data_IF_939646514985
#
_entry.id   IF_939646514985
#
_cell.length_a   1.000
_cell.length_b   1.000
_cell.length_c   1.000
_cell.angle_alpha   90.00
_cell.angle_beta   90.00
_cell.angle_gamma   90.00
#
_symmetry.space_group_name_H-M   'P 1'
#
loop_
_entity.id
_entity.type
_entity.pdbx_description
1 polymer ?
#
# COMPACT_ATOMS: atom_id res chain seq x y z
N UNK A 1 15.15 7.39 -2.40
CA UNK A 1 13.55 6.77 -2.67
C UNK A 1 13.92 6.14 -1.08
N UNK A 2 12.99 5.78 -0.30
CA UNK A 2 12.88 4.72 0.61
C UNK A 2 12.34 3.59 0.22
N UNK A 3 12.72 2.25 1.11
CA UNK A 3 12.35 0.94 0.18
C UNK A 3 11.71 0.54 1.63
N UNK A 4 10.39 0.14 1.20
CA UNK A 4 9.58 -0.58 1.70
C UNK A 4 9.01 -1.87 1.92
N UNK A 5 9.09 -3.21 2.46
CA UNK A 5 8.61 -4.34 2.08
C UNK A 5 7.29 -4.99 3.33
N UNK A 6 6.76 -5.80 2.34
CA UNK A 6 5.85 -7.15 3.27
C UNK A 6 6.42 -8.11 3.73
N UNK A 7 6.00 -8.40 4.75
CA UNK A 7 6.59 -10.33 5.31
C UNK A 7 6.20 -11.48 4.57
N UNK A 8 6.33 -12.64 4.27
CA UNK A 8 7.71 -12.33 4.82
C UNK A 8 8.55 -12.03 3.53
N UNK A 9 9.60 -11.68 3.33
CA UNK A 9 10.62 -10.80 2.44
C UNK A 9 10.69 -11.55 1.31
N UNK A 10 10.95 -10.80 0.09
CA UNK A 10 10.35 -11.55 -1.15
C UNK A 10 9.33 -12.36 -1.53
N UNK A 11 8.17 -11.85 -0.88
CA UNK A 11 6.73 -12.60 -0.85
C UNK A 11 6.32 -11.96 -2.16
N UNK A 12 6.36 -12.90 -2.87
CA UNK A 12 5.47 -13.04 -4.88
C UNK A 12 4.34 -12.81 -4.31
N UNK A 13 3.00 -12.08 -4.96
CA UNK A 13 1.98 -12.41 -5.23
C UNK A 13 1.72 -13.46 -5.75
N UNK A 14 0.73 -14.44 -5.10
CA UNK A 14 0.53 -15.43 -4.93
C UNK A 14 -0.27 -15.40 -6.29
N UNK A 15 -0.09 -16.99 -7.14
CA UNK A 15 -1.05 -17.10 -8.58
C UNK A 15 -2.98 -17.00 -8.05
N UNK A 16 -3.20 -16.84 -9.28
CA UNK A 16 -4.50 -16.97 -9.44
C UNK A 16 -5.37 -17.37 -8.77
N UNK A 17 -4.93 -19.11 -8.00
CA UNK A 17 -5.52 -19.94 -7.61
C UNK A 17 -4.93 -20.87 -6.55
N UNK A 18 -3.93 -20.95 -6.34
CA UNK A 18 -3.12 -20.97 -5.08
C UNK A 18 -3.48 -20.12 -4.12
N UNK A 19 -3.68 -20.84 -3.33
CA UNK A 19 -4.21 -19.91 -1.87
C UNK A 19 -2.95 -19.54 -0.97
N UNK A 20 -3.01 -18.45 -0.61
CA UNK A 20 -1.88 -17.04 0.00
C UNK A 20 -1.16 -18.45 1.01
N UNK A 21 0.25 -18.44 1.09
CA UNK A 21 0.37 -19.24 2.34
C UNK A 21 0.07 -18.09 3.44
N UNK A 22 -0.57 -18.26 4.57
CA UNK A 22 -0.54 -17.19 5.26
C UNK A 22 0.44 -16.78 6.02
N UNK A 23 1.04 -15.76 6.30
CA UNK A 23 1.93 -15.87 7.19
C UNK A 23 1.85 -15.70 8.55
N UNK A 24 2.56 -16.92 9.24
CA UNK A 24 2.08 -17.16 10.36
C UNK A 24 2.79 -16.05 11.50
N UNK A 25 1.70 -15.39 12.22
CA UNK A 25 1.69 -14.87 12.92
C UNK A 25 2.27 -14.26 13.70
N UNK A 26 2.75 -15.40 14.37
CA UNK A 26 3.83 -15.61 15.75
C UNK A 26 5.54 -15.49 14.52
N UNK A 27 5.69 -15.38 13.72
CA UNK A 27 6.68 -15.18 13.22
C UNK A 27 6.90 -13.92 12.83
N UNK A 28 6.14 -13.21 12.68
CA UNK A 28 6.12 -12.00 12.37
C UNK A 28 6.89 -11.04 12.85
N UNK A 29 6.75 -10.92 14.56
CA UNK A 29 8.18 -10.21 14.68
C UNK A 29 9.62 -10.49 14.74
N UNK A 30 10.04 -11.36 14.53
CA UNK A 30 10.79 -12.30 13.88
C UNK A 30 11.61 -11.79 12.24
N UNK A 31 10.70 -11.68 11.26
CA UNK A 31 10.59 -10.84 10.23
C UNK A 31 10.73 -9.31 10.35
N UNK A 32 10.10 -8.68 11.36
CA UNK A 32 10.28 -7.28 11.74
C UNK A 32 11.85 -6.99 11.88
N UNK A 33 11.94 -7.85 12.77
CA UNK A 33 13.68 -7.12 13.14
C UNK A 33 14.61 -8.20 11.51
N UNK A 34 14.03 -8.99 11.23
CA UNK A 34 14.79 -9.62 9.93
C UNK A 34 15.32 -8.11 8.92
N UNK A 35 14.21 -7.55 8.56
CA UNK A 35 13.65 -6.41 7.89
C UNK A 35 14.24 -5.48 8.18
N UNK A 36 14.30 -5.08 9.39
CA UNK A 36 15.38 -4.07 10.27
C UNK A 36 16.56 -4.22 10.21
N UNK A 37 17.47 -5.36 9.79
CA UNK A 37 18.87 -5.76 9.78
C UNK A 37 19.14 -5.77 8.81
N UNK A 38 18.42 -5.92 7.21
CA UNK A 38 18.69 -5.99 6.23
C UNK A 38 18.43 -4.66 5.59
N UNK A 39 17.91 -3.47 6.59
CA UNK A 39 18.62 -2.46 6.32
C UNK A 39 16.67 -1.99 5.53
N UNK A 40 15.69 -2.17 5.58
CA UNK A 40 14.41 -1.75 4.58
C UNK A 40 13.76 -0.44 5.84
N UNK A 41 13.41 0.08 5.02
CA UNK A 41 12.98 1.70 5.54
C UNK A 41 12.02 1.39 6.46
N UNK A 42 11.08 0.71 6.13
CA UNK A 42 9.74 0.42 6.44
C UNK A 42 9.36 -1.38 6.32
N UNK A 43 8.39 -1.57 7.10
CA UNK A 43 7.27 -3.33 7.29
C UNK A 43 6.34 -2.74 7.68
N UNK A 44 5.39 -3.43 6.77
CA UNK A 44 3.83 -3.05 6.09
C UNK A 44 3.29 -4.24 5.99
N UNK A 45 1.98 -4.01 6.54
CA UNK A 45 1.29 -5.15 6.60
C UNK A 45 -0.10 -4.90 5.90
N UNK A 46 -0.50 -5.97 5.15
CA UNK A 46 -1.98 -5.56 4.42
C UNK A 46 -3.26 -6.65 5.37
N UNK A 47 -3.94 -5.56 5.68
CA UNK A 47 -5.01 -6.47 6.08
C UNK A 47 -5.83 -7.83 5.04
N UNK A 48 -5.59 -8.97 5.41
CA UNK A 48 -6.29 -9.74 4.08
C UNK A 48 -6.78 -10.52 5.69
N UNK A 49 -5.78 -11.58 6.03
CA UNK A 49 -6.56 -12.84 6.89
C UNK A 49 -6.32 -12.91 7.94
N UNK A 50 -5.06 -11.36 8.93
CA UNK A 50 -4.95 -11.08 10.30
C UNK A 50 -5.45 -9.59 10.61
N UNK A 51 -5.71 -9.52 11.61
CA UNK A 51 -5.43 -8.07 11.93
C UNK A 51 -4.12 -7.09 11.97
N UNK A 52 -3.68 -6.25 10.74
CA UNK A 52 -2.68 -5.83 11.31
C UNK A 52 -2.29 -4.70 11.90
N UNK A 53 -2.82 -4.51 12.85
CA UNK A 53 -2.46 -3.40 14.00
C UNK A 53 -1.98 -4.92 15.09
N UNK A 54 -2.24 -5.54 15.00
CA UNK A 54 -1.98 -6.46 16.48
C UNK A 54 -0.83 -7.06 15.80
N UNK A 55 -0.32 -7.50 14.22
CA UNK A 55 0.86 -7.85 14.31
C UNK A 55 1.80 -6.74 14.13
N UNK A 56 1.37 -5.40 13.60
CA UNK A 56 2.25 -4.40 14.18
C UNK A 56 2.62 -4.27 15.47
N UNK A 57 1.86 -4.31 16.40
CA UNK A 57 2.51 -4.36 17.61
C UNK A 57 3.23 -5.49 18.15
N UNK A 58 3.69 -6.25 17.70
CA UNK A 58 4.54 -7.30 17.59
C UNK A 58 5.51 -6.73 16.86
N UNK A 59 5.99 -6.07 15.96
CA UNK A 59 6.87 -5.52 15.45
C UNK A 59 7.10 -4.08 15.95
N UNK A 60 6.56 -3.52 16.42
CA UNK A 60 6.73 -2.32 17.69
C UNK A 60 7.76 -3.21 18.72
N UNK A 61 7.25 -4.16 19.27
CA UNK A 61 8.46 -4.61 20.46
C UNK A 61 9.47 -5.48 20.09
N UNK A 62 10.00 -5.78 19.41
CA UNK A 62 11.49 -6.07 18.58
C UNK A 62 11.97 -5.44 17.67
N UNK A 63 11.86 -4.21 17.40
CA UNK A 63 12.52 -3.25 16.39
C UNK A 63 12.91 -1.96 16.94
N UNK A 64 13.81 -1.26 16.58
CA UNK A 64 14.12 -0.33 17.18
C UNK A 64 14.74 1.22 15.81
N UNK A 65 14.49 0.52 15.39
CA UNK A 65 14.61 1.86 14.01
C UNK A 65 13.53 2.03 12.67
N UNK A 66 13.75 0.65 11.83
CA UNK A 66 12.36 0.24 11.02
C UNK A 66 10.70 1.10 11.06
N UNK A 67 10.01 1.47 9.99
CA UNK A 67 8.95 2.10 10.46
C UNK A 67 8.12 1.01 10.19
N UNK A 68 7.14 1.08 10.61
CA UNK A 68 6.02 0.45 10.83
C UNK A 68 4.74 0.81 10.26
N UNK A 69 3.84 -0.02 8.95
CA UNK A 69 2.43 0.66 8.72
C UNK A 69 1.35 -0.36 8.21
N UNK A 70 0.85 0.19 7.88
CA UNK A 70 -0.43 -0.76 7.17
C UNK A 70 -0.40 -0.06 6.14
N UNK A 71 -0.41 -1.29 4.73
CA UNK A 71 -0.46 -0.71 3.78
C UNK A 71 -1.70 -2.15 2.97
N UNK A 72 -3.12 -1.82 3.20
CA UNK A 72 -3.42 -1.01 3.38
C UNK A 72 -4.53 -1.13 4.84
N UNK A 73 -4.58 -0.83 5.69
CA UNK A 73 -6.44 -1.15 6.69
C UNK A 73 -7.22 -0.72 5.81
N UNK A 74 -8.29 -1.73 5.89
CA UNK A 74 -9.47 -1.19 5.55
C UNK A 74 -10.28 -0.03 6.77
N UNK A 75 -10.19 0.66 5.53
CA UNK A 75 -10.61 2.19 6.72
C UNK A 75 -12.05 2.13 6.97
N UNK A 76 -13.66 1.92 6.08
CA UNK A 76 -14.50 1.41 6.57
C UNK A 76 -15.07 0.49 7.51
N UNK A 77 -15.01 -0.35 7.38
CA UNK A 77 -15.50 -1.54 8.57
C UNK A 77 -14.92 -0.93 10.29
N UNK A 78 -13.98 0.05 10.43
CA UNK A 78 -13.65 0.45 11.18
C UNK A 78 -14.32 1.80 12.14
N UNK A 79 -14.96 2.16 13.00
CA UNK A 79 -15.12 3.91 13.61
C UNK A 79 -13.99 4.32 13.24
N UNK A 80 -13.59 5.70 12.80
CA UNK A 80 -13.05 6.41 12.93
C UNK A 80 -11.82 6.73 14.19
N UNK A 81 -12.65 6.70 15.65
CA UNK A 81 -12.29 6.43 16.61
C UNK A 81 -11.92 5.44 17.13
N UNK A 82 -12.26 3.91 16.61
CA UNK A 82 -11.53 2.90 17.29
C UNK A 82 -10.05 2.95 16.22
N UNK A 83 -10.50 3.21 14.75
CA UNK A 83 -8.41 3.37 13.91
C UNK A 83 -7.56 4.03 14.50
N UNK A 84 -8.31 5.32 15.11
CA UNK A 84 -7.37 6.55 16.00
C UNK A 84 -6.74 6.14 17.26
N UNK A 85 -7.58 4.78 17.82
CA UNK A 85 -6.95 4.55 19.06
C UNK A 85 -5.76 3.56 19.01
N UNK A 86 -5.67 2.63 17.88
CA UNK A 86 -5.45 1.62 17.66
C UNK A 86 -3.57 2.35 16.88
N UNK A 87 -3.66 3.42 15.98
CA UNK A 87 -2.69 3.92 15.21
C UNK A 87 -1.98 5.03 16.82
N UNK A 88 -2.76 5.48 17.65
CA UNK A 88 -2.24 6.42 18.99
C UNK A 88 -1.52 5.19 19.82
N UNK A 89 -2.21 4.07 19.74
CA UNK A 89 -1.85 3.12 20.53
C UNK A 89 0.20 2.66 20.19
N UNK A 90 -0.10 2.18 18.73
CA UNK A 90 0.82 2.00 17.99
C UNK A 90 2.17 3.14 17.77
N UNK A 91 1.92 4.42 17.07
CA UNK A 91 2.85 5.29 17.50
C UNK A 91 3.21 5.61 18.92
N UNK A 92 3.39 5.76 19.85
CA UNK A 92 3.35 5.41 21.37
C UNK A 92 4.24 4.19 21.84
N UNK A 93 3.77 3.05 21.07
CA UNK A 93 4.56 1.60 21.40
C UNK A 93 5.71 2.09 20.29
N UNK A 94 6.50 2.29 19.48
CA UNK A 94 7.04 2.42 18.22
C UNK A 94 7.81 3.60 18.62
N UNK A 95 7.48 4.34 19.34
CA UNK A 95 8.29 5.32 19.65
C UNK A 95 8.64 6.82 18.43
N UNK A 96 7.02 6.62 17.76
CA UNK A 96 6.78 7.52 16.49
C UNK A 96 6.91 6.85 14.95
N UNK A 97 6.84 5.70 15.24
CA UNK A 97 7.43 4.77 14.00
C UNK A 97 6.01 4.23 13.30
N UNK A 98 4.97 4.80 13.44
CA UNK A 98 4.31 3.94 13.38
C UNK A 98 3.40 4.75 11.74
N UNK A 99 2.96 3.90 11.22
CA UNK A 99 2.48 4.89 9.68
C UNK A 99 1.05 4.36 9.34
N UNK A 100 -0.06 5.01 9.18
CA UNK A 100 -1.35 4.41 9.19
C UNK A 100 -1.65 4.74 7.27
N UNK A 101 -1.85 3.40 6.96
CA UNK A 101 -2.03 3.29 5.90
C UNK A 101 -3.75 3.19 5.59
N UNK A 102 -4.31 3.46 4.76
CA UNK A 102 -5.67 3.07 5.05
C UNK A 102 -6.38 2.95 3.01
N UNK A 103 -7.30 1.85 3.40
CA UNK A 103 -8.27 1.78 1.63
C UNK A 103 -9.17 1.29 1.60
N UNK A 104 -10.59 1.76 1.02
CA UNK A 104 -11.34 2.08 1.32
C UNK A 104 -11.93 0.54 0.54
N UNK A 105 -11.48 -0.83 0.39
CA UNK A 105 -12.09 -1.96 -0.08
C UNK A 105 -13.03 -1.80 -1.09
N UNK A 106 -13.69 -2.71 -1.93
CA UNK A 106 -14.57 -3.17 -3.18
C UNK A 106 -15.43 -3.13 -1.94
N UNK A 107 -16.66 -2.54 -2.72
CA UNK A 107 -18.64 -2.55 -2.24
C UNK A 107 -19.01 -3.62 -1.99
N UNK A 108 -18.73 -4.64 -2.87
CA UNK A 108 -18.90 -6.18 -2.59
C UNK A 108 -18.54 -6.72 -1.48
N UNK A 109 -17.05 -6.20 -0.41
CA UNK A 109 -16.46 -7.04 0.12
C UNK A 109 -17.29 -6.08 1.52
N UNK A 110 -17.62 -4.38 1.09
CA UNK A 110 -18.31 -3.77 2.50
C UNK A 110 -19.77 -4.32 2.68
N UNK A 111 -20.48 -4.18 1.67
CA UNK A 111 -21.83 -5.07 1.72
C UNK A 111 -21.65 -6.58 2.64
N UNK A 112 -21.43 -7.31 1.62
CA UNK A 112 -21.70 -8.84 1.88
C UNK A 112 -20.67 -9.98 3.21
N UNK A 113 -19.41 -8.94 3.30
CA UNK A 113 -18.20 -9.03 3.96
C UNK A 113 -18.69 -9.14 5.58
N UNK A 114 -18.54 -7.18 5.29
CA UNK A 114 -18.75 -6.57 6.61
C UNK A 114 -19.99 -6.13 6.83
N UNK A 115 -21.24 -6.30 6.82
CA UNK A 115 -22.39 -6.24 6.25
C UNK A 115 -22.92 -4.56 6.89
N UNK A 116 -21.66 -3.75 6.00
CA UNK A 116 -22.14 -2.33 6.13
C UNK A 116 -23.12 -1.78 4.86
N UNK A 117 -23.28 -0.31 5.28
CA UNK A 117 -23.78 -0.55 4.28
C UNK A 117 -22.87 0.63 3.28
N UNK A 118 -23.04 0.85 1.79
CA UNK A 118 -21.93 1.81 0.80
C UNK A 118 -22.14 2.73 0.44
N UNK A 119 -20.86 3.66 0.83
CA UNK A 119 -21.04 5.08 0.13
C UNK A 119 -20.15 5.31 -0.74
N UNK A 120 -20.30 6.49 -1.31
CA UNK A 120 -19.27 6.77 -2.45
C UNK A 120 -17.95 6.87 -1.47
N UNK A 121 -17.07 6.70 -1.96
CA UNK A 121 -15.17 6.34 -1.19
C UNK A 121 -14.64 7.31 -0.90
N UNK A 122 -14.69 8.54 -2.04
CA UNK A 122 -13.52 9.27 -2.34
C UNK A 122 -14.55 10.65 -1.10
N UNK A 123 -15.82 11.00 -0.57
CA UNK A 123 -16.07 11.86 0.43
C UNK A 123 -15.69 11.29 1.91
N UNK A 124 -16.36 9.79 1.81
CA UNK A 124 -16.43 9.22 3.00
C UNK A 124 -14.89 8.70 3.62
N UNK A 125 -13.51 8.71 2.31
CA UNK A 125 -12.23 8.64 2.92
C UNK A 125 -11.75 9.87 3.86
N UNK A 126 -11.96 11.35 2.96
CA UNK A 126 -12.36 12.70 3.46
C UNK A 126 -12.83 12.45 5.20
N UNK A 127 -13.58 11.96 4.95
CA UNK A 127 -14.38 12.41 6.51
C UNK A 127 -14.14 11.27 7.34
N UNK A 128 -13.70 10.17 7.02
CA UNK A 128 -12.61 9.36 8.16
C UNK A 128 -11.20 9.76 8.32
N UNK A 129 -10.87 10.25 7.82
CA UNK A 129 -9.29 10.98 7.85
C UNK A 129 -9.57 12.33 9.18
N UNK A 130 -10.37 12.93 8.15
CA UNK A 130 -10.99 13.93 9.29
C UNK A 130 -11.57 13.65 10.52
N UNK A 131 -12.09 12.96 10.73
CA UNK A 131 -12.56 12.14 12.26
C UNK A 131 -10.91 11.76 12.95
N UNK A 132 -10.69 10.90 12.01
CA UNK A 132 -9.35 10.54 13.17
C UNK A 132 -8.81 11.45 13.43
N UNK A 133 -7.96 12.46 12.19
CA UNK A 133 -7.30 13.58 13.32
C UNK A 133 -7.86 14.48 14.44
N UNK A 134 -9.27 14.80 14.16
CA UNK A 134 -9.97 15.09 15.33
C UNK A 134 -10.06 14.68 16.19
N UNK A 135 -10.12 12.90 16.77
CA UNK A 135 -9.68 12.09 17.86
C UNK A 135 -8.50 12.78 18.40
N UNK A 136 -7.45 12.40 17.48
CA UNK A 136 -6.11 12.85 17.79
C UNK A 136 -5.61 14.06 18.35
N UNK A 137 -6.23 15.31 17.97
CA UNK A 137 -6.13 16.53 18.50
C UNK A 137 -6.83 16.83 19.88
N UNK A 138 -8.01 16.36 20.24
CA UNK A 138 -8.89 16.13 21.10
C UNK A 138 -8.02 15.78 21.80
N UNK A 139 -7.04 14.40 22.10
CA UNK A 139 -6.17 14.06 23.10
C UNK A 139 -4.93 14.95 22.94
N UNK A 140 -4.25 14.91 22.21
CA UNK A 140 -3.25 15.99 22.05
C UNK A 140 -3.28 17.18 22.89
N UNK A 141 -4.19 17.89 22.85
CA UNK A 141 -4.54 19.21 22.80
C UNK A 141 -5.61 19.65 24.38
N UNK A 142 -5.85 18.15 24.30
CA UNK A 142 -7.24 17.62 25.65
C UNK A 142 -8.19 19.48 25.19
N UNK A 143 -8.31 19.22 24.09
CA UNK A 143 -9.71 20.01 23.60
C UNK A 143 -11.18 19.09 23.41
N UNK A 144 -11.86 19.49 23.78
CA UNK A 144 -13.14 18.90 23.32
C UNK A 144 -13.34 18.42 21.84
N UNK A 145 -14.00 17.29 21.99
CA UNK A 145 -14.28 16.51 20.52
C UNK A 145 -15.36 16.99 19.85
N UNK A 146 -15.09 17.53 18.59
CA UNK A 146 -15.92 18.43 18.03
C UNK A 146 -15.57 18.14 16.18
N UNK A 147 -16.69 16.84 15.91
CA UNK A 147 -16.16 16.60 14.46
C UNK A 147 -17.61 15.74 13.80
N UNK A 148 -17.66 17.29 12.72
CA UNK A 148 -19.45 17.00 12.20
C UNK A 148 -19.16 16.90 10.44
N UNK A 149 -19.39 15.90 10.28
CA UNK A 149 -19.66 16.10 8.62
C UNK A 149 -20.98 14.99 8.32
N UNK A 150 -21.01 14.75 6.46
CA UNK A 150 -21.76 13.64 6.06
C UNK A 150 -21.59 12.50 6.77
N UNK A 151 -20.60 11.50 6.97
CA UNK A 151 -20.11 10.36 7.32
C UNK A 151 -20.70 10.09 8.91
N UNK A 152 -20.54 11.29 9.87
CA UNK A 152 -19.42 11.32 11.18
C UNK A 152 -20.08 11.93 12.21
N UNK A 153 -20.50 12.38 12.68
CA UNK A 153 -20.61 13.28 14.31
C UNK A 153 -20.09 12.36 15.60
N UNK A 154 -19.15 13.59 15.96
CA UNK A 154 -18.14 13.01 17.30
C UNK A 154 -18.17 14.24 17.70
N UNK A 155 -18.51 13.95 19.20
CA UNK A 155 -19.02 14.94 20.23
C UNK A 155 -19.07 14.59 21.26
N UNK A 156 -18.81 13.22 21.59
CA UNK A 156 -18.37 12.93 23.34
C UNK A 156 -16.69 12.47 23.59
N UNK A 157 -15.99 12.98 24.29
CA UNK A 157 -15.07 12.31 24.89
C UNK A 157 -15.04 12.46 26.38
N UNK A 158 -14.68 11.62 27.20
CA UNK A 158 -14.69 11.71 28.65
C UNK A 158 -13.06 11.37 29.06
N UNK A 159 -12.82 11.71 30.68
CA UNK A 159 -11.59 11.39 31.04
C UNK A 159 -11.53 10.35 31.46
N UNK A 160 -12.58 8.92 31.23
CA UNK A 160 -11.92 7.93 31.10
C UNK A 160 -11.28 6.96 29.53
N UNK A 161 -12.05 7.57 28.56
CA UNK A 161 -11.42 7.37 27.61
C UNK A 161 -10.35 8.08 26.96
N UNK A 162 -10.02 9.13 27.23
CA UNK A 162 -9.06 9.88 27.01
C UNK A 162 -7.29 9.50 27.58
N UNK A 163 -6.68 9.29 26.22
CA UNK A 163 -5.41 8.45 27.03
C UNK A 163 -4.50 9.63 27.08
N UNK A 164 -4.53 10.90 26.78
CA UNK A 164 -3.52 11.96 26.87
C UNK A 164 -3.02 12.19 25.69
N UNK A 165 -2.18 12.80 25.52
CA UNK A 165 -0.90 13.13 24.45
C UNK A 165 0.12 12.25 24.85
N UNK A 166 0.47 12.41 23.86
CA UNK A 166 1.88 11.45 23.26
C UNK A 166 3.30 12.88 22.62
N UNK A 167 4.08 11.60 22.91
CA UNK A 167 5.25 12.42 22.23
C UNK A 167 5.49 12.44 20.81
N UNK A 168 5.01 11.67 19.95
CA UNK A 168 5.06 11.68 18.43
C UNK A 168 3.73 11.84 18.24
N UNK A 169 2.40 12.72 18.37
CA UNK A 169 1.17 13.06 18.03
C UNK A 169 0.86 12.48 15.94
N UNK A 170 2.66 13.24 15.30
CA UNK A 170 1.78 13.58 13.87
C UNK A 170 1.91 11.94 13.38
N UNK A 171 0.87 11.44 13.25
CA UNK A 171 1.15 10.17 12.86
C UNK A 171 0.52 10.37 11.19
N UNK A 172 1.75 9.30 10.23
CA UNK A 172 1.37 9.84 9.21
C UNK A 172 -0.07 9.05 8.61
N UNK A 173 -0.53 9.44 7.58
CA UNK A 173 -1.71 8.99 7.36
C UNK A 173 -1.83 8.76 5.53
N UNK A 174 -1.48 7.92 5.16
CA UNK A 174 -1.50 7.17 3.73
C UNK A 174 -2.65 6.87 3.32
N UNK A 175 -3.35 7.19 1.91
CA UNK A 175 -4.18 6.31 1.15
C UNK A 175 -4.02 5.56 -0.37
N UNK A 176 -4.37 4.26 0.22
CA UNK A 176 -4.30 3.59 -1.11
C UNK A 176 -5.30 4.00 -2.43
N UNK A 177 -4.98 4.26 -3.68
CA UNK A 177 -5.81 5.22 -4.14
C UNK A 177 -4.78 4.73 -5.87
N UNK A 178 -6.05 4.76 -6.44
CA UNK A 178 -6.13 4.64 -8.37
C UNK A 178 -6.51 5.57 -9.16
N UNK A 179 -7.83 5.86 -8.57
CA UNK A 179 -8.64 6.90 -9.14
C UNK A 179 -8.41 8.40 -8.89
N UNK A 180 -8.51 9.02 -10.30
CA UNK A 180 -8.75 10.50 -10.01
C UNK A 180 -9.13 10.83 -9.00
N UNK A 181 -10.47 11.01 -8.68
CA UNK A 181 -10.88 11.56 -7.18
C UNK A 181 -10.22 11.13 -6.24
N UNK A 182 -10.22 9.44 -5.83
CA UNK A 182 -9.38 9.33 -4.22
C UNK A 182 -7.86 9.79 -4.49
N UNK A 183 -7.04 9.64 -5.28
CA UNK A 183 -5.59 10.39 -5.75
C UNK A 183 -5.62 12.00 -5.31
N UNK A 184 -6.66 12.98 -5.77
CA UNK A 184 -7.23 14.39 -5.25
C UNK A 184 -8.07 14.34 -3.57
N UNK A 185 -8.43 13.85 -3.11
CA UNK A 185 -8.76 13.05 -1.72
C UNK A 185 -7.16 12.83 -0.96
N UNK A 186 -6.00 12.04 -1.61
CA UNK A 186 -5.08 11.93 -1.11
C UNK A 186 -4.27 13.23 -0.74
N UNK A 187 -4.22 13.71 -1.58
CA UNK A 187 -3.68 15.24 -1.99
C UNK A 187 -4.32 16.09 -1.12
N UNK A 188 -5.56 16.26 -0.52
CA UNK A 188 -6.13 17.17 0.08
C UNK A 188 -6.09 16.99 1.76
N UNK A 189 -6.37 15.58 1.89
CA UNK A 189 -6.21 15.45 3.28
C UNK A 189 -5.20 14.38 4.04
N UNK A 190 -4.16 13.78 3.08
CA UNK A 190 -3.35 12.53 3.69
C UNK A 190 -1.99 13.04 3.39
N UNK A 191 -1.32 12.41 4.17
CA UNK A 191 0.43 12.49 3.99
C UNK A 191 1.15 11.64 3.05
N UNK A 192 0.22 11.02 2.18
CA UNK A 192 1.07 9.88 1.09
C UNK A 192 -0.44 9.19 0.26
N UNK A 193 -0.10 9.22 -0.91
CA UNK A 193 -0.69 8.18 -1.77
C UNK A 193 -0.03 7.10 -2.08
N UNK A 194 -0.63 5.77 -1.71
CA UNK A 194 -0.10 4.35 -1.89
C UNK A 194 -0.85 3.93 -3.39
N UNK A 195 0.09 3.67 -4.78
CA UNK A 195 -0.23 3.63 -5.86
C UNK A 195 -0.81 1.72 -6.13
N UNK A 196 -1.29 1.30 -6.75
CA UNK A 196 -1.78 0.28 -7.29
C UNK A 196 -0.75 -0.43 -7.63
N UNK A 197 -0.44 -2.18 -8.15
CA UNK A 197 0.89 -2.04 -8.81
C UNK A 197 0.52 -2.11 -10.03
N UNK A 198 -0.26 -1.85 -10.69
CA UNK A 198 -1.26 -1.71 -12.23
C UNK A 198 -0.95 -0.22 -12.33
N UNK A 199 -0.26 0.54 -11.69
CA UNK A 199 -0.08 1.71 -12.12
C UNK A 199 1.10 2.02 -12.84
N UNK A 200 1.52 2.45 -14.27
CA UNK A 200 2.23 2.65 -14.95
C UNK A 200 3.20 3.55 -14.56
N UNK A 201 4.08 4.02 -15.43
CA UNK A 201 4.73 5.42 -15.06
C UNK A 201 3.99 6.62 -15.70
N UNK A 202 3.57 6.23 -16.91
CA UNK A 202 2.92 7.08 -18.02
C UNK A 202 1.50 7.35 -17.09
N UNK A 203 0.70 6.53 -16.40
CA UNK A 203 -0.74 6.63 -15.86
C UNK A 203 -0.03 7.70 -14.29
N UNK A 204 1.18 7.22 -13.81
CA UNK A 204 1.31 7.88 -12.44
C UNK A 204 1.44 9.29 -13.17
N UNK A 205 2.32 9.41 -13.99
CA UNK A 205 2.83 11.02 -14.70
C UNK A 205 1.23 12.15 -15.39
N UNK A 206 0.91 11.43 -16.20
CA UNK A 206 -0.66 11.77 -16.54
C UNK A 206 -1.91 12.09 -15.83
N UNK A 207 -2.07 10.70 -14.59
CA UNK A 207 -3.13 10.97 -13.95
C UNK A 207 -3.31 11.06 -12.56
N UNK A 208 -2.39 10.69 -11.92
CA UNK A 208 -2.08 10.47 -10.46
C UNK A 208 -1.73 12.13 -10.20
N UNK A 209 -0.35 12.19 -10.67
CA UNK A 209 0.69 13.37 -9.48
C UNK A 209 -0.23 14.56 -10.11
N UNK A 210 -1.17 14.80 -11.13
CA UNK A 210 -2.41 16.30 -11.33
C UNK A 210 -3.13 16.11 -10.38
N UNK A 211 -3.75 14.78 -10.29
CA UNK A 211 -5.08 14.55 -9.44
C UNK A 211 -4.21 14.78 -7.93
N UNK A 212 -3.09 14.71 -7.24
CA UNK A 212 -2.95 14.86 -6.29
C UNK A 212 -2.34 16.11 -5.71
N UNK A 213 -2.10 17.07 -6.95
CA UNK A 213 -1.53 18.55 -6.90
C UNK A 213 -2.91 19.22 -6.95
N UNK A 214 -3.92 18.22 -7.65
CA UNK A 214 -5.34 18.96 -7.75
C UNK A 214 -5.97 19.03 -6.12
N UNK A 215 -5.53 17.88 -5.42
CA UNK A 215 -6.22 17.97 -3.99
C UNK A 215 -5.07 18.63 -2.95
N UNK A 216 -4.08 18.54 -3.36
CA UNK A 216 -3.02 19.52 -2.61
C UNK A 216 -3.40 21.20 -2.54
N UNK A 217 -3.61 21.45 -3.66
CA UNK A 217 -4.13 23.17 -4.27
C UNK A 217 -5.05 23.17 -3.12
N UNK A 218 -6.45 22.69 -3.23
CA UNK A 218 -7.35 23.04 -2.67
C UNK A 218 -7.57 23.02 -1.25
N UNK A 219 -6.59 22.41 -0.50
CA UNK A 219 -6.29 22.53 0.62
C UNK A 219 -5.14 23.36 1.16
N UNK A 220 -4.48 24.06 0.16
CA UNK A 220 -3.79 25.30 0.17
C UNK A 220 -2.27 24.76 0.47
N UNK A 221 -1.97 23.57 -0.22
CA UNK A 221 -0.89 22.64 0.06
C UNK A 221 -0.11 22.48 -0.98
N UNK A 222 0.88 22.13 -1.12
CA UNK A 222 2.04 22.03 -2.17
C UNK A 222 2.07 20.28 -2.26
N UNK A 223 2.17 20.14 -3.45
CA UNK A 223 2.31 18.73 -3.84
C UNK A 223 3.46 18.08 -3.46
N UNK A 224 4.44 18.36 -3.05
CA UNK A 224 5.67 18.11 -2.17
C UNK A 224 5.38 17.83 -1.17
N UNK A 225 4.68 17.67 -0.34
CA UNK A 225 3.77 17.39 1.21
C UNK A 225 3.20 16.01 1.18
N UNK A 226 3.01 15.52 0.53
CA UNK A 226 1.95 14.54 -0.24
C UNK A 226 3.18 13.17 -0.79
N UNK A 227 3.93 12.47 0.03
CA UNK A 227 4.41 11.27 -0.44
C UNK A 227 3.96 9.94 -1.58
N UNK A 228 4.69 9.90 -2.50
CA UNK A 228 3.93 8.43 -3.45
C UNK A 228 5.03 7.83 -3.63
N UNK A 229 4.16 6.80 -3.29
CA UNK A 229 4.29 5.38 -2.69
C UNK A 229 4.19 4.52 -3.74
N UNK A 230 5.03 3.50 -4.60
CA UNK A 230 4.46 2.41 -5.24
C UNK A 230 4.60 1.47 -4.70
N UNK A 231 3.72 0.47 -4.86
CA UNK A 231 3.80 -1.42 -4.76
C UNK A 231 4.08 -2.00 -6.51
N UNK A 232 5.75 -1.69 -6.81
CA UNK A 232 5.41 -2.59 -8.24
C UNK A 232 5.73 -4.07 -8.21
N UNK A 233 5.23 -4.59 -9.54
CA UNK A 233 4.89 -5.41 -10.12
C UNK A 233 6.08 -5.90 -10.14
N UNK A 234 7.35 -6.92 -9.73
CA UNK A 234 8.59 -6.89 -9.72
C UNK A 234 8.20 -8.63 -10.02
N UNK A 235 9.43 -8.56 -11.32
CA UNK A 235 9.79 -10.11 -11.54
C UNK A 235 11.55 -10.02 -11.23
N UNK A 236 12.19 -10.65 -10.24
CA UNK A 236 13.47 -11.04 -10.11
C UNK A 236 14.22 -11.93 -9.24
N UNK A 237 15.34 -12.75 -9.87
CA UNK A 237 15.68 -13.80 -9.71
C UNK A 237 17.39 -13.56 -9.80
N UNK A 238 18.39 -14.59 -9.25
CA UNK A 238 19.82 -14.64 -9.11
C UNK A 238 20.10 -14.59 -10.48
N UNK A 239 19.76 -14.98 -11.43
CA UNK A 239 20.46 -15.02 -12.78
C UNK A 239 19.32 -15.35 -13.94
N UNK A 240 19.28 -15.41 -14.99
CA UNK A 240 18.45 -15.04 -16.17
C UNK A 240 17.58 -17.06 -16.33
N UNK A 241 18.24 -17.60 -15.86
CA UNK A 241 17.86 -19.32 -16.16
C UNK A 241 16.42 -19.01 -14.88
N UNK A 242 16.75 -18.76 -13.78
CA UNK A 242 16.22 -18.39 -12.74
C UNK A 242 14.96 -17.49 -13.19
N UNK A 243 14.87 -16.24 -13.84
CA UNK A 243 14.20 -15.67 -14.36
C UNK A 243 12.70 -15.85 -15.20
N UNK A 244 13.00 -17.02 -16.04
CA UNK A 244 11.62 -17.52 -16.73
C UNK A 244 10.81 -17.53 -15.74
N UNK A 245 10.80 -18.57 -14.74
CA UNK A 245 9.39 -19.19 -14.18
C UNK A 245 8.81 -17.73 -12.97
N UNK A 246 9.50 -16.45 -13.03
CA UNK A 246 9.32 -15.60 -11.99
C UNK A 246 8.48 -14.88 -13.29
N UNK A 247 9.23 -14.62 -14.23
CA UNK A 247 8.38 -14.11 -15.45
C UNK A 247 6.75 -14.61 -15.65
N UNK A 248 7.00 -15.94 -16.21
CA UNK A 248 5.40 -16.20 -16.06
C UNK A 248 4.38 -16.38 -15.02
N UNK A 249 4.79 -16.39 -13.81
CA UNK A 249 3.92 -15.40 -12.38
C UNK A 249 3.80 -14.34 -12.86
N UNK A 250 4.66 -13.56 -12.84
CA UNK A 250 4.47 -12.03 -13.28
C UNK A 250 3.45 -11.79 -14.24
N UNK A 251 3.74 -12.05 -15.56
CA UNK A 251 2.62 -12.09 -16.58
C UNK A 251 0.87 -12.39 -16.29
N UNK A 252 0.68 -13.65 -15.08
CA UNK A 252 -0.19 -14.29 -15.41
C UNK A 252 -0.80 -13.33 -13.77
N UNK A 253 -0.42 -12.19 -13.11
CA UNK A 253 -0.55 -11.30 -12.39
C UNK A 253 -1.32 -10.24 -13.27
N UNK A 254 -0.38 -9.78 -14.08
CA UNK A 254 -0.74 -8.46 -15.01
C UNK A 254 -1.78 -8.68 -15.35
N UNK A 255 -2.28 -9.94 -16.22
CA UNK A 255 -3.11 -10.93 -17.08
C UNK A 255 -4.97 -10.55 -15.88
N UNK A 256 -4.32 -11.07 -14.55
CA UNK A 256 -5.39 -10.93 -13.88
C UNK A 256 -5.67 -9.59 -13.38
N UNK A 257 -5.03 -8.66 -13.14
CA UNK A 257 -5.28 -7.02 -13.12
C UNK A 257 -5.63 -6.65 -14.52
N UNK A 258 -5.78 -6.86 -15.82
CA UNK A 258 -6.19 -6.33 -17.03
C UNK A 258 -7.84 -7.26 -16.45
N UNK A 259 -8.31 -8.20 -16.42
CA UNK A 259 -9.13 -8.67 -16.01
C UNK A 259 -10.77 -7.72 -15.09
N UNK A 260 -10.04 -7.13 -14.23
CA UNK A 260 -10.46 -6.38 -13.34
C UNK A 260 -10.64 -4.71 -13.61
N UNK A 261 -12.29 -4.83 -13.37
CA UNK A 261 -12.87 -3.36 -14.13
C UNK A 261 -12.36 -1.93 -13.66
N UNK A 262 -12.33 -1.94 -12.38
CA UNK A 262 -11.48 -0.89 -11.18
C UNK A 262 -10.68 -0.11 -11.97
N UNK A 263 -9.74 -1.35 -12.83
CA UNK A 263 -8.50 -0.75 -13.10
C UNK A 263 -8.29 -0.18 -14.66
N UNK A 264 -9.64 -0.05 -15.48
CA UNK A 264 -9.79 0.17 -16.57
C UNK A 264 -8.88 1.62 -17.40
N UNK A 265 -9.16 2.54 -16.25
CA UNK A 265 -8.63 3.61 -17.01
C UNK A 265 -7.18 3.68 -17.58
N UNK A 266 -6.28 3.01 -16.48
CA UNK A 266 -5.29 2.64 -16.83
C UNK A 266 -4.95 2.11 -18.17
N UNK A 267 -5.56 0.93 -18.67
CA UNK A 267 -5.51 0.16 -19.52
C UNK A 267 -5.88 0.95 -21.11
N UNK A 268 -6.91 1.59 -20.47
CA UNK A 268 -7.48 3.08 -21.86
C UNK A 268 -6.45 3.99 -22.07
N UNK A 269 -5.91 3.99 -21.01
CA UNK A 269 -4.76 5.37 -21.04
C UNK A 269 -3.39 4.71 -21.92
N UNK A 270 -3.48 3.64 -22.46
CA UNK A 270 -2.51 2.50 -23.31
C UNK A 270 -3.18 1.59 -24.31
N UNK A 271 -4.06 2.17 -24.62
CA UNK A 271 -4.87 1.71 -26.15
C UNK A 271 -5.31 0.22 -25.68
N UNK A 272 -5.36 -0.44 -24.90
CA UNK A 272 -4.96 -1.72 -24.36
C UNK A 272 -6.88 -2.81 -24.11
N UNK A 273 -8.14 -1.97 -24.30
CA UNK A 273 -9.32 -2.05 -24.17
C UNK A 273 -9.55 -3.19 -24.82
N UNK A 274 -9.18 -3.84 -25.62
CA UNK A 274 -9.18 -4.91 -26.28
C UNK A 274 -8.89 -6.14 -25.45
N UNK A 275 -7.62 -6.27 -24.81
CA UNK A 275 -7.40 -6.92 -24.29
C UNK A 275 -7.84 -7.22 -22.80
N UNK A 276 -8.28 -6.10 -22.03
CA UNK A 276 -8.85 -5.91 -20.87
C UNK A 276 -10.50 -6.50 -21.38
N UNK A 277 -10.79 -6.45 -22.12
CA UNK A 277 -12.46 -7.06 -22.49
C UNK A 277 -12.04 -8.62 -22.87
N UNK A 278 -11.05 -9.33 -23.51
CA UNK A 278 -10.72 -10.34 -23.55
C UNK A 278 -10.44 -11.16 -22.42
N UNK A 279 -9.18 -10.21 -21.42
CA UNK A 279 -9.46 -10.92 -20.28
C UNK A 279 -10.45 -10.39 -19.32
N UNK A 280 -11.27 -10.36 -19.12
CA UNK A 280 -12.48 -10.33 -18.43
C UNK A 280 -13.86 -11.46 -18.85
N UNK A 281 -13.47 -11.48 -20.07
CA UNK A 281 -14.16 -12.39 -20.61
C UNK A 281 -13.88 -13.84 -20.58
N UNK A 282 -12.48 -14.05 -20.36
CA UNK A 282 -11.89 -15.27 -20.01
C UNK A 282 -12.02 -15.59 -18.52
N UNK A 283 -11.71 -14.44 -17.72
CA UNK A 283 -12.36 -14.43 -16.20
C UNK A 283 -13.41 -15.19 -15.61
N UNK A 284 -14.53 -14.24 -16.60
CA UNK A 284 -15.80 -14.54 -16.29
C UNK A 284 -16.42 -15.79 -16.44
N UNK A 285 -15.42 -16.33 -17.76
CA UNK A 285 -15.55 -17.92 -18.19
C UNK A 285 -15.08 -18.87 -17.29
N UNK A 286 -13.90 -18.34 -16.36
CA UNK A 286 -13.16 -19.06 -15.39
C UNK A 286 -11.85 -19.95 -16.07
N UNK A 287 -11.44 -19.23 -17.61
CA UNK A 287 -10.50 -20.04 -18.11
C UNK A 287 -9.07 -19.10 -18.12
N UNK A 288 -8.64 -19.74 -16.89
CA UNK A 288 -7.42 -18.67 -15.67
C UNK A 288 -6.03 -19.50 -16.46
N UNK A 289 -6.14 -20.53 -16.71
CA UNK A 289 -4.89 -20.65 -17.63
C UNK A 289 -4.58 -20.15 -19.17
N UNK A 290 -5.84 -19.45 -19.32
CA UNK A 290 -5.56 -18.67 -21.19
C UNK A 290 -5.30 -17.48 -20.57
N UNK A 291 -5.79 -16.83 -19.68
CA UNK A 291 -5.68 -15.75 -19.21
C UNK A 291 -4.45 -15.00 -19.52
N UNK A 292 -3.54 -15.71 -19.21
CA UNK A 292 -2.08 -14.73 -19.25
C UNK A 292 -1.74 -14.37 -20.72
N UNK A 293 -2.54 -15.18 -21.83
CA UNK A 293 -1.78 -15.29 -23.32
C UNK A 293 -2.39 -14.22 -23.36
N UNK A 294 -3.22 -13.29 -22.94
CA UNK A 294 -3.33 -11.92 -23.02
C UNK A 294 -2.28 -10.73 -23.26
N UNK A 295 -1.67 -11.30 -22.03
CA UNK A 295 -0.53 -10.13 -21.76
C UNK A 295 0.91 -10.31 -22.82
N UNK A 296 1.05 -9.39 -23.75
CA UNK A 296 2.36 -9.45 -24.58
C UNK A 296 3.61 -9.34 -23.87
N UNK A 297 4.34 -8.98 -24.20
CA UNK A 297 5.84 -8.57 -23.40
C UNK A 297 5.64 -7.44 -23.28
N UNK A 298 5.12 -6.55 -24.43
CA UNK A 298 4.56 -4.92 -24.64
C UNK A 298 4.32 -4.60 -23.30
N UNK A 299 3.09 -5.00 -22.59
CA UNK A 299 2.49 -4.84 -21.95
C UNK A 299 3.08 -5.33 -20.72
N UNK A 300 3.30 -6.61 -20.51
CA UNK A 300 4.47 -6.99 -19.27
C UNK A 300 5.21 -5.72 -18.83
N UNK A 301 6.29 -5.28 -19.95
CA UNK A 301 7.67 -4.69 -19.28
C UNK A 301 6.74 -3.40 -19.09
N UNK A 302 5.66 -2.87 -19.60
CA UNK A 302 5.46 -1.38 -19.22
C UNK A 302 4.72 -1.72 -17.74
N UNK A 303 3.44 -2.60 -17.42
CA UNK A 303 3.38 -2.42 -16.33
C UNK A 303 4.62 -3.52 -15.01
N UNK A 304 5.36 -4.18 -15.25
CA UNK A 304 6.16 -5.29 -14.51
C UNK A 304 7.40 -4.61 -14.67
N UNK A 305 8.44 -4.71 -13.52
CA UNK A 305 9.83 -4.67 -13.91
C UNK A 305 10.71 -5.50 -13.66
N UNK A 306 11.01 -5.89 -14.02
CA UNK A 306 11.92 -7.20 -14.71
C UNK A 306 13.25 -7.79 -14.77
N UNK A 307 14.05 -8.06 -13.84
CA UNK A 307 15.39 -8.05 -14.20
C UNK A 307 16.38 -9.41 -13.53
N UNK A 308 17.74 -9.58 -13.31
CA UNK A 308 18.16 -10.18 -12.66
C UNK A 308 18.87 -9.18 -11.03
N UNK A 309 18.76 -9.84 -10.19
CA UNK A 309 19.46 -9.14 -9.04
C UNK A 309 20.26 -8.55 -8.96
N UNK A 310 21.45 -8.14 -10.11
CA UNK A 310 22.35 -7.46 -10.93
C UNK A 310 21.57 -6.21 -11.76
N UNK A 311 20.25 -6.49 -11.93
CA UNK A 311 19.97 -5.11 -12.93
C UNK A 311 18.66 -4.52 -11.94
N UNK A 312 17.80 -5.27 -11.29
CA UNK A 312 17.05 -4.72 -10.88
C UNK A 312 16.88 -3.20 -10.24
N UNK A 313 17.91 -2.87 -9.74
CA UNK A 313 18.05 -1.73 -8.80
C UNK A 313 18.33 -0.49 -9.66
N UNK A 314 18.61 -0.13 -10.87
CA UNK A 314 18.79 -0.04 -11.57
C UNK A 314 17.32 0.54 -12.42
N UNK A 315 17.05 -0.86 -12.98
CA UNK A 315 15.59 -0.27 -13.49
C UNK A 315 14.51 0.46 -12.60
N UNK A 316 14.63 -0.10 -11.33
CA UNK A 316 13.37 0.46 -10.30
C UNK A 316 14.16 1.68 -10.37
N UNK A 317 15.06 2.45 -9.72
CA UNK A 317 15.57 4.44 -10.12
C UNK A 317 14.75 4.88 -11.10
N UNK A 318 15.60 4.07 -12.19
CA UNK A 318 15.12 4.63 -13.69
C UNK A 318 13.23 4.62 -13.81
N UNK A 319 12.69 3.69 -13.27
CA UNK A 319 11.83 3.99 -13.89
C UNK A 319 10.57 4.74 -12.42
N UNK A 320 11.36 4.79 -11.31
CA UNK A 320 10.43 5.41 -10.20
C UNK A 320 10.92 6.29 -9.09
N UNK A 321 12.44 6.75 -9.38
CA UNK A 321 13.30 7.60 -8.44
C UNK A 321 12.96 8.70 -8.52
N UNK A 322 12.52 9.45 -9.87
CA UNK A 322 11.68 10.71 -10.24
C UNK A 322 10.21 10.75 -9.70
N UNK A 323 9.76 10.15 -9.27
CA UNK A 323 8.19 10.08 -9.77
C UNK A 323 7.41 9.74 -8.10
N UNK A 324 8.36 8.62 -7.21
CA UNK A 324 8.28 8.14 -6.19
C UNK A 324 8.67 8.43 -5.04
N UNK A 325 8.36 8.36 -3.84
CA UNK A 325 9.10 8.54 -2.74
C UNK A 325 9.76 7.33 -1.60
N UNK A 326 8.37 6.48 -2.52
CA UNK A 326 8.83 4.99 -1.88
C UNK A 326 8.33 3.76 -2.29
N UNK A 327 8.81 2.78 -2.63
CA UNK A 327 9.27 1.30 -3.57
C UNK A 327 8.65 0.84 -2.35
N UNK A 328 8.15 0.01 -2.75
CA UNK A 328 7.82 -1.85 -2.10
C UNK A 328 8.83 -2.96 -2.68
N UNK A 329 9.99 -3.24 -2.24
CA UNK A 329 10.65 -4.44 -2.83
C UNK A 329 11.22 -4.93 -1.52
N UNK A 330 11.70 -6.48 -1.92
CA UNK A 330 12.68 -7.20 -1.27
C UNK A 330 13.08 -8.03 -2.06
N UNK A 331 14.01 -9.14 -1.89
CA UNK A 331 14.31 -10.50 -2.43
C UNK A 331 13.82 -11.73 -1.36
N UNK A 332 13.85 -12.71 -1.10
CA UNK A 332 13.85 -13.88 -0.21
C UNK A 332 14.84 -13.59 0.45
N UNK A 333 15.34 -13.90 1.90
CA UNK A 333 16.09 -13.85 2.83
C UNK A 333 16.43 -14.55 3.72
N UNK A 334 16.69 -15.82 3.29
CA UNK A 334 17.13 -17.48 3.95
C UNK A 334 18.32 -18.03 4.76
N UNK A 335 19.36 -16.89 4.39
CA UNK A 335 20.78 -16.92 5.00
C UNK A 335 21.33 -15.49 5.19
N UNK A 336 22.84 -15.40 5.70
CA UNK A 336 23.85 -14.22 5.36
C UNK A 336 24.02 -13.71 4.37
N UNK A 337 23.85 -15.08 3.10
CA UNK A 337 24.45 -14.41 1.77
C UNK A 337 23.49 -13.49 1.25
N UNK A 338 22.26 -14.27 0.96
CA UNK A 338 20.60 -13.74 0.98
C UNK A 338 20.85 -11.98 1.76
N UNK A 339 20.59 -11.99 2.94
CA UNK A 339 21.17 -10.67 3.49
C UNK A 339 22.00 -10.14 2.82
N UNK A 340 22.98 -10.22 2.54
CA UNK A 340 24.02 -9.15 2.18
C UNK A 340 23.60 -8.79 0.85
N UNK A 341 22.69 -9.83 -0.37
CA UNK A 341 22.25 -8.94 -1.76
C UNK A 341 21.70 -8.44 -1.70
N UNK A 342 20.34 -8.50 -0.22
CA UNK A 342 19.48 -7.79 0.07
C UNK A 342 19.98 -6.13 -0.35
N UNK A 343 20.34 -6.05 0.91
CA UNK A 343 21.32 -4.72 1.18
C UNK A 343 21.97 -4.14 0.35
N UNK A 344 22.73 -5.09 -0.37
CA UNK A 344 23.14 -4.57 -1.78
C UNK A 344 22.37 -3.75 -2.85
N UNK A 345 21.43 -4.52 -3.07
CA UNK A 345 20.27 -3.86 -3.98
C UNK A 345 19.49 -2.80 -3.12
N UNK A 346 19.35 -2.73 -1.37
CA UNK A 346 18.93 -1.70 -1.30
C UNK A 346 19.17 -0.44 -1.52
N UNK A 347 20.85 -0.94 -1.02
CA UNK A 347 21.33 0.82 -1.16
C UNK A 347 22.10 1.05 -2.46
N UNK A 348 21.80 0.58 -3.55
CA UNK A 348 21.61 0.79 -5.53
C UNK A 348 20.28 1.14 -5.52
N UNK A 349 19.16 0.75 -5.18
CA UNK A 349 17.57 1.57 -5.37
C UNK A 349 18.19 2.93 -4.43
N UNK A 350 18.19 3.05 -3.41
CA UNK A 350 18.34 4.48 -3.14
C UNK A 350 19.81 5.51 -3.85
N UNK A 351 20.53 5.06 -4.24
CA UNK A 351 22.02 5.91 -4.81
C UNK A 351 21.29 6.35 -5.78
#
# INVERSE_FOLDING_TARGET
>A
MLVESLLPLGKLDPGLREPDTPLDPASFAQGAALAERVGLDAVLVEETKWDPYQLLALGAATTERIQLGTSVAMAFPRSPATTAMSAWTLSKLSGGRFLLGLGTQVRGHIRRRFGMEWHPPAPWMRDTIGAIRAVWSCWQERTPLQFESEHYNLSLMVPLFDPGPIEHPDIPIHVAAIGPRMCAVAGEVADGVRLHPICTTRFIDESVLPAVAEGAARAGRTPGEVEVCMKPLIGTAPDEAALDPVIRTVRARVAFYLSTPAYRRVLELHGWEDEADRAASLSKAGRWEELATVVDDEILHTVATIGTHDTIAAQLRDRYGSRCDRIEFSIPVTDESSAERCRDILDQVRA
#
